data_IF_584100022479
#
_entry.id   IF_584100022479
#
_cell.length_a   1.000
_cell.length_b   1.000
_cell.length_c   1.000
_cell.angle_alpha   90.00
_cell.angle_beta   90.00
_cell.angle_gamma   90.00
#
_symmetry.space_group_name_H-M   'P 1'
#
loop_
_entity.id
_entity.type
_entity.pdbx_description
1 polymer ?
#
# COMPACT_ATOMS: atom_id res chain seq x y z
N UNK A 1 4.11 30.00 -17.36
CA UNK A 1 3.46 29.04 -17.55
C UNK A 1 4.19 27.89 -17.51
N UNK A 2 3.27 26.83 -17.61
CA UNK A 2 3.32 25.43 -16.33
C UNK A 2 4.89 24.65 -16.80
N UNK A 3 5.29 23.93 -15.98
CA UNK A 3 6.78 23.08 -16.00
C UNK A 3 6.01 21.96 -15.47
N UNK A 4 5.59 21.27 -16.84
CA UNK A 4 5.33 19.89 -16.37
C UNK A 4 6.45 18.91 -16.23
N UNK A 5 6.75 18.96 -15.16
CA UNK A 5 7.62 17.64 -14.69
C UNK A 5 7.25 16.53 -14.62
N UNK A 6 7.24 15.37 -15.41
CA UNK A 6 6.94 14.22 -15.14
C UNK A 6 7.48 13.46 -13.91
N UNK A 7 6.60 12.98 -12.96
CA UNK A 7 6.73 12.30 -11.59
C UNK A 7 7.64 10.76 -12.35
N UNK A 8 8.29 10.50 -12.64
CA UNK A 8 8.46 9.06 -12.69
C UNK A 8 9.61 9.08 -11.11
N UNK A 9 8.98 8.43 -10.00
CA UNK A 9 9.13 8.14 -8.91
C UNK A 9 9.65 6.74 -9.37
N UNK A 10 10.63 6.36 -9.29
CA UNK A 10 11.28 5.52 -9.15
C UNK A 10 11.53 4.85 -7.73
N UNK A 11 11.35 3.22 -7.75
CA UNK A 11 11.81 2.71 -6.02
C UNK A 11 12.87 3.03 -5.84
N UNK A 12 13.83 3.60 -6.43
CA UNK A 12 15.01 4.14 -5.88
C UNK A 12 14.92 5.01 -4.97
N UNK A 13 13.92 5.76 -4.79
CA UNK A 13 13.40 7.24 -3.90
C UNK A 13 13.04 6.75 -2.29
N UNK A 14 12.37 5.71 -2.66
CA UNK A 14 11.78 5.28 -1.46
C UNK A 14 12.93 4.71 -0.08
N UNK A 15 13.95 4.32 -0.56
CA UNK A 15 15.08 4.10 0.40
C UNK A 15 15.75 5.25 0.73
N UNK A 16 15.77 6.76 1.13
CA UNK A 16 16.38 7.66 0.73
C UNK A 16 15.73 8.35 2.21
N UNK A 17 14.49 8.06 2.37
CA UNK A 17 13.43 8.49 3.35
C UNK A 17 12.84 7.91 5.04
N UNK A 18 14.59 7.24 5.27
CA UNK A 18 15.05 6.29 6.68
C UNK A 18 16.39 7.08 7.17
N UNK A 19 16.67 8.42 7.08
CA UNK A 19 17.58 8.46 8.35
C UNK A 19 17.11 9.49 9.28
N UNK A 20 15.72 10.05 8.93
CA UNK A 20 15.95 10.96 10.16
C UNK A 20 15.12 10.41 11.65
N UNK A 21 15.48 9.16 12.31
CA UNK A 21 14.62 8.79 13.54
C UNK A 21 15.69 9.58 14.43
N UNK A 22 15.25 10.45 14.98
CA UNK A 22 15.89 11.11 16.22
C UNK A 22 14.37 11.92 17.25
N UNK A 23 13.51 11.78 17.21
CA UNK A 23 11.96 11.80 17.80
C UNK A 23 11.39 10.52 17.94
N UNK A 24 11.56 9.55 18.41
CA UNK A 24 10.88 8.09 18.75
C UNK A 24 9.67 8.23 19.74
N UNK A 25 9.01 8.95 19.11
CA UNK A 25 7.32 8.49 19.67
C UNK A 25 7.37 7.26 18.32
N UNK A 26 7.04 6.05 18.77
CA UNK A 26 6.73 5.21 17.64
C UNK A 26 5.66 5.63 17.05
N UNK A 27 5.99 6.21 15.45
CA UNK A 27 5.25 6.67 14.44
C UNK A 27 4.12 5.52 14.16
N UNK A 28 3.12 5.52 14.92
CA UNK A 28 1.70 4.45 14.07
C UNK A 28 1.78 3.94 12.85
N UNK A 29 2.10 2.75 12.05
CA UNK A 29 2.12 2.54 11.06
C UNK A 29 0.67 2.57 10.43
N UNK A 30 0.53 2.37 9.36
CA UNK A 30 -1.19 2.19 8.90
C UNK A 30 -0.95 1.66 7.50
N UNK A 31 -1.14 0.40 7.15
CA UNK A 31 -1.42 -0.32 6.10
C UNK A 31 -2.56 -0.10 5.59
N UNK A 32 -2.58 0.63 4.03
CA UNK A 32 -4.45 0.83 3.38
C UNK A 32 -4.21 -0.11 2.01
N UNK A 33 -5.05 -1.04 2.35
CA UNK A 33 -5.20 -2.24 1.27
C UNK A 33 -6.31 -1.74 0.34
N UNK A 34 -6.07 -1.88 -0.95
CA UNK A 34 -7.30 -1.66 -1.78
C UNK A 34 -7.16 -2.58 -2.60
N UNK A 35 -8.49 -3.34 -2.82
CA UNK A 35 -9.13 -4.92 -3.36
C UNK A 35 -9.70 -4.48 -4.27
N UNK A 36 -9.59 -4.43 -5.61
CA UNK A 36 -10.60 -4.36 -6.48
C UNK A 36 -12.12 -5.70 -6.01
N UNK A 37 -12.91 -5.78 -7.41
CA UNK A 37 -14.21 -6.22 -7.05
C UNK A 37 -14.53 -7.68 -7.91
N UNK A 38 -15.20 -7.93 -8.40
CA UNK A 38 -15.40 -8.85 -9.99
C UNK A 38 -14.78 -8.46 -10.68
N UNK A 39 -14.25 -9.57 -11.90
CA UNK A 39 -13.73 -8.70 -13.15
C UNK A 39 -12.88 -7.48 -13.18
N UNK A 40 -12.47 -6.93 -11.43
CA UNK A 40 -11.75 -5.90 -11.83
C UNK A 40 -10.29 -6.64 -11.92
N UNK A 41 -9.27 -5.22 -11.96
CA UNK A 41 -7.75 -5.63 -11.44
C UNK A 41 -7.73 -4.68 -10.44
N UNK A 42 -6.43 -4.28 -9.99
CA UNK A 42 -5.64 -3.16 -9.34
C UNK A 42 -5.47 -2.14 -9.44
N UNK A 43 -5.48 -1.99 -10.87
CA UNK A 43 -5.14 -0.96 -11.70
C UNK A 43 -6.32 0.42 -11.87
N UNK A 44 -7.55 -0.35 -11.29
CA UNK A 44 -8.94 0.38 -11.51
C UNK A 44 -9.09 1.17 -10.16
N UNK A 45 -7.94 0.78 -8.82
CA UNK A 45 -7.67 1.37 -7.76
C UNK A 45 -6.47 2.09 -7.83
N UNK A 46 -5.86 2.08 -8.75
CA UNK A 46 -4.55 3.48 -8.86
C UNK A 46 -5.15 4.10 -8.73
N UNK A 47 -5.68 4.86 -9.28
CA UNK A 47 -6.12 6.46 -9.13
C UNK A 47 -6.49 7.02 -7.92
N UNK A 48 -7.36 6.09 -6.61
CA UNK A 48 -7.87 6.53 -5.35
C UNK A 48 -6.57 6.31 -4.69
N UNK A 49 -5.45 5.02 -4.95
CA UNK A 49 -4.15 4.97 -4.23
C UNK A 49 -3.58 6.36 -4.55
N UNK A 50 -2.95 6.89 -5.77
CA UNK A 50 -2.41 8.13 -5.44
C UNK A 50 -3.28 9.76 -5.13
N UNK A 51 -4.29 9.42 -5.56
CA UNK A 51 -5.34 10.45 -4.67
C UNK A 51 -4.75 10.61 -3.09
N UNK A 52 -4.93 9.24 -2.28
CA UNK A 52 -4.59 9.33 -0.95
C UNK A 52 -2.91 9.71 -0.44
N UNK A 53 -2.12 9.22 -1.52
CA UNK A 53 -0.72 9.67 -1.46
C UNK A 53 -0.56 11.13 -1.74
N UNK A 54 -1.39 12.15 -2.28
CA UNK A 54 -1.10 13.22 -2.60
C UNK A 54 -2.12 13.93 -1.27
N UNK A 55 -2.98 13.66 -0.57
CA UNK A 55 -4.31 13.85 0.71
C UNK A 55 -2.63 14.08 1.53
N UNK A 56 -2.31 12.97 1.98
CA UNK A 56 -1.94 12.64 2.61
C UNK A 56 -0.14 13.45 2.77
N UNK A 57 -0.06 13.71 2.14
CA UNK A 57 1.26 14.64 1.15
C UNK A 57 2.54 14.04 2.52
N UNK A 58 3.22 14.91 2.92
CA UNK A 58 4.37 14.33 3.91
C UNK A 58 4.43 13.20 5.42
N UNK A 59 2.78 13.42 5.56
CA UNK A 59 2.27 12.51 6.58
C UNK A 59 3.17 11.48 6.78
N UNK A 60 3.85 10.81 7.47
CA UNK A 60 4.68 9.82 7.87
C UNK A 60 4.10 8.63 8.17
N UNK A 61 4.04 7.56 8.04
CA UNK A 61 3.68 6.29 8.62
C UNK A 61 2.49 5.95 7.95
N UNK A 62 1.92 6.32 6.66
CA UNK A 62 1.06 5.59 5.56
C UNK A 62 1.65 4.74 4.73
N UNK A 63 1.75 3.94 4.46
CA UNK A 63 1.90 2.48 3.31
C UNK A 63 0.33 2.18 2.38
N UNK A 64 0.72 1.80 1.49
CA UNK A 64 -0.30 1.93 0.18
C UNK A 64 -0.09 0.19 -0.39
N UNK A 65 -1.17 -0.70 -0.54
CA UNK A 65 -1.39 -1.73 -1.34
C UNK A 65 -2.20 -2.29 -2.18
N UNK A 66 -1.56 -1.92 -3.43
CA UNK A 66 -2.70 -2.65 -4.86
C UNK A 66 -2.68 -4.23 -4.65
N UNK A 67 -3.69 -4.45 -3.89
CA UNK A 67 -3.98 -6.26 -3.93
C UNK A 67 -3.97 -6.60 -5.44
N UNK A 68 -2.86 -7.40 -5.96
CA UNK A 68 -3.20 -8.52 -7.53
C UNK A 68 -3.13 -9.41 -6.83
N UNK A 69 -3.49 -10.13 -6.25
CA UNK A 69 -3.23 -11.43 -5.59
C UNK A 69 -4.70 -12.44 -6.25
N UNK A 70 -5.54 -11.75 -6.49
CA UNK A 70 -6.94 -12.37 -7.39
C UNK A 70 -7.33 -11.91 -8.64
N UNK A 71 -6.32 -11.22 -9.76
CA UNK A 71 -6.71 -10.49 -11.05
C UNK A 71 -7.05 -11.86 -11.92
N UNK A 72 -6.47 -12.97 -11.64
CA UNK A 72 -7.06 -14.12 -12.64
C UNK A 72 -7.87 -15.36 -11.86
N UNK A 73 -8.47 -14.70 -10.88
CA UNK A 73 -9.12 -15.52 -9.73
C UNK A 73 -10.76 -14.74 -9.47
N UNK A 74 -10.84 -14.00 -9.72
CA UNK A 74 -12.28 -12.95 -9.32
C UNK A 74 -13.40 -14.07 -8.96
N UNK A 75 -13.46 -15.03 -10.20
CA UNK A 75 -14.76 -16.24 -10.14
C UNK A 75 -13.90 -17.27 -9.46
N UNK A 76 -13.44 -17.21 -8.74
CA UNK A 76 -12.69 -18.93 -7.14
C UNK A 76 -13.54 -18.13 -6.43
N UNK A 77 -13.40 -19.65 -5.81
CA UNK A 77 -14.27 -19.53 -4.38
C UNK A 77 -13.68 -18.21 -3.18
N UNK A 78 -14.82 -17.71 -2.55
CA UNK A 78 -14.43 -16.60 -1.94
C UNK A 78 -13.31 -17.03 -0.31
N UNK A 79 -13.10 -18.50 0.04
CA UNK A 79 -12.30 -18.57 0.98
C UNK A 79 -10.87 -18.44 0.11
N UNK A 80 -10.54 -18.93 -0.89
CA UNK A 80 -9.58 -19.27 -2.40
C UNK A 80 -9.19 -17.57 -2.10
N UNK A 81 -10.06 -16.78 -2.36
CA UNK A 81 -9.82 -15.50 -2.94
C UNK A 81 -9.39 -14.79 -1.57
N UNK A 82 -9.97 -14.79 -0.02
CA UNK A 82 -9.74 -14.96 0.66
C UNK A 82 -8.39 -15.20 1.29
N UNK A 83 -7.70 -16.10 1.07
CA UNK A 83 -5.98 -16.85 1.32
C UNK A 83 -5.23 -15.70 0.43
N UNK A 84 -5.65 -15.81 -0.24
CA UNK A 84 -4.71 -15.25 -1.87
C UNK A 84 -4.76 -13.82 -1.04
N UNK A 85 -5.40 -12.88 -0.38
CA UNK A 85 -5.67 -11.92 -0.26
C UNK A 85 -4.78 -11.77 1.21
N UNK A 86 -4.79 -12.41 1.90
CA UNK A 86 -4.11 -12.63 3.27
C UNK A 86 -2.78 -12.93 3.24
N UNK A 87 -2.54 -13.79 2.38
CA UNK A 87 -0.77 -13.99 2.09
C UNK A 87 -0.20 -12.94 1.41
N UNK A 88 -0.84 -12.50 0.81
CA UNK A 88 -0.36 -10.77 -0.02
C UNK A 88 0.29 -10.14 0.92
N UNK A 89 -1.06 -10.16 1.83
CA UNK A 89 -0.85 -8.64 3.27
C UNK A 89 0.24 -8.85 4.34
N UNK A 90 0.04 -10.21 4.46
CA UNK A 90 1.55 -10.92 5.97
C UNK A 90 2.68 -10.86 4.61
N UNK A 91 2.85 -11.21 3.28
CA UNK A 91 3.73 -11.00 2.68
C UNK A 91 4.58 -9.49 2.59
N UNK A 92 3.49 -8.72 2.34
CA UNK A 92 3.95 -7.14 2.67
C UNK A 92 4.33 -6.88 3.61
N UNK A 93 3.39 -7.27 4.79
CA UNK A 93 4.05 -6.91 6.61
C UNK A 93 5.17 -7.43 6.75
N UNK A 94 5.63 -9.02 6.42
CA UNK A 94 7.03 -9.14 6.63
C UNK A 94 8.04 -8.26 6.53
N UNK A 95 7.74 -7.00 5.48
CA UNK A 95 8.86 -6.14 5.21
C UNK A 95 9.10 -5.51 6.71
N UNK A 96 8.26 -5.37 7.25
CA UNK A 96 8.30 -4.16 8.86
C UNK A 96 8.83 -5.19 9.72
N UNK A 97 9.29 -4.31 11.19
CA UNK A 97 9.65 -5.27 11.88
C UNK A 97 9.13 -5.51 13.14
N UNK A 98 7.96 -4.86 13.09
CA UNK A 98 6.76 -5.31 14.02
C UNK A 98 5.44 -5.95 13.22
N UNK A 99 5.08 -6.53 13.53
CA UNK A 99 3.48 -6.81 13.23
C UNK A 99 2.61 -6.51 13.63
N UNK A 100 1.66 -5.84 12.70
CA UNK A 100 0.11 -5.39 13.07
C UNK A 100 -0.01 -5.69 14.36
N UNK A 101 -1.07 -4.41 14.98
CA UNK A 101 -1.30 -4.86 16.40
C UNK A 101 -3.01 -4.59 16.58
N UNK A 102 -4.02 -5.02 17.13
CA UNK A 102 -5.53 -4.87 16.85
C UNK A 102 -5.53 -3.49 17.51
N UNK A 103 -6.40 -2.80 16.84
CA UNK A 103 -6.80 -1.42 17.55
C UNK A 103 -7.76 -1.90 18.46
N UNK A 104 -7.40 -1.13 19.86
CA UNK A 104 -8.72 -1.37 20.42
C UNK A 104 -9.74 -0.59 20.73
#
# INVERSE_FOLDING_TARGET
>A
MVNTRGYLLSEQALSRQCSDIRNAHAQITHLVVFVHGLEGTCEDLSSYRNVFRIIAGDIPGFFYLLSASNHSKTWSDIDDMAGNLLSEVQSYIAKFSEPPVRIR
#
